data_IF_509547108074
#
_entry.id   IF_509547108074
#
_cell.length_a   1.000
_cell.length_b   1.000
_cell.length_c   1.000
_cell.angle_alpha   90.00
_cell.angle_beta   90.00
_cell.angle_gamma   90.00
#
_symmetry.space_group_name_H-M   'P 1'
#
loop_
_entity.id
_entity.type
_entity.pdbx_description
1 polymer ?
#
# COMPACT_ATOMS: atom_id res chain seq x y z
N UNK A 1 -82.39 31.35 -15.37
CA UNK A 1 -81.72 30.38 -16.28
C UNK A 1 -80.10 31.28 -16.59
N UNK A 2 -80.13 32.48 -16.66
CA UNK A 2 -79.02 33.07 -16.52
C UNK A 2 -78.09 33.45 -15.15
N UNK A 3 -78.88 33.02 -14.02
CA UNK A 3 -78.27 33.37 -12.92
C UNK A 3 -77.39 32.23 -12.76
N UNK A 4 -77.55 30.79 -12.98
CA UNK A 4 -77.21 29.51 -12.67
C UNK A 4 -75.80 29.09 -14.14
N UNK A 5 -76.10 29.67 -15.01
CA UNK A 5 -74.77 30.20 -15.59
C UNK A 5 -73.35 30.26 -15.53
N UNK A 6 -74.15 31.62 -14.83
CA UNK A 6 -73.13 32.81 -13.90
C UNK A 6 -72.27 32.16 -13.27
N UNK A 7 -73.14 31.66 -12.01
CA UNK A 7 -72.49 30.70 -10.78
C UNK A 7 -72.13 29.46 -11.20
N UNK A 8 -72.23 28.48 -12.20
CA UNK A 8 -71.64 27.64 -12.65
C UNK A 8 -70.16 28.19 -13.61
N UNK A 9 -70.28 28.87 -13.83
CA UNK A 9 -69.11 29.78 -14.24
C UNK A 9 -68.14 30.67 -13.84
N UNK A 10 -68.30 31.16 -12.29
CA UNK A 10 -67.71 31.29 -11.27
C UNK A 10 -67.02 30.33 -10.72
N UNK A 11 -67.88 28.68 -10.44
CA UNK A 11 -67.24 27.64 -10.27
C UNK A 11 -66.36 27.13 -10.97
N UNK A 12 -66.61 26.98 -12.20
CA UNK A 12 -65.34 26.76 -12.97
C UNK A 12 -63.86 27.88 -13.06
N UNK A 13 -64.20 28.74 -12.80
CA UNK A 13 -63.20 29.67 -12.75
C UNK A 13 -62.49 29.60 -11.10
N UNK A 14 -62.98 29.15 -9.86
CA UNK A 14 -62.26 28.68 -8.71
C UNK A 14 -61.61 27.40 -8.78
N UNK A 15 -62.39 26.11 -9.73
CA UNK A 15 -61.64 25.11 -10.06
C UNK A 15 -60.47 25.22 -10.36
N UNK A 16 -60.38 25.75 -11.92
CA UNK A 16 -58.79 25.96 -12.17
C UNK A 16 -58.19 27.15 -11.41
N UNK A 17 -58.65 28.02 -11.07
CA UNK A 17 -57.45 28.87 -10.04
C UNK A 17 -57.08 27.72 -9.01
N UNK A 18 -57.66 27.13 -8.46
CA UNK A 18 -56.97 26.00 -7.86
C UNK A 18 -56.39 25.11 -7.90
N UNK A 19 -56.88 24.77 -9.19
CA UNK A 19 -56.08 23.54 -10.07
C UNK A 19 -54.73 24.19 -10.08
N UNK A 20 -54.84 25.36 -10.59
CA UNK A 20 -53.60 25.67 -11.09
C UNK A 20 -52.02 26.89 -9.92
N UNK A 21 -53.06 27.00 -8.72
CA UNK A 21 -51.68 26.93 -7.77
C UNK A 21 -51.58 25.76 -6.78
N UNK A 22 -52.29 24.52 -6.92
CA UNK A 22 -51.63 23.44 -7.09
C UNK A 22 -50.57 22.78 -7.77
N UNK A 23 -50.58 23.32 -9.19
CA UNK A 23 -49.37 22.71 -9.95
C UNK A 23 -48.81 23.67 -9.93
N UNK A 24 -48.44 24.68 -9.42
CA UNK A 24 -47.64 25.76 -9.43
C UNK A 24 -46.76 25.68 -8.06
N UNK A 25 -47.54 25.30 -6.88
CA UNK A 25 -47.04 24.65 -5.59
C UNK A 25 -46.35 23.10 -5.64
N UNK A 26 -46.70 22.35 -6.55
CA UNK A 26 -46.30 21.43 -6.91
C UNK A 26 -44.60 21.53 -8.13
N UNK A 27 -44.86 22.39 -8.89
CA UNK A 27 -43.80 23.09 -9.80
C UNK A 27 -42.56 23.28 -9.10
N UNK A 28 -42.69 24.14 -7.96
CA UNK A 28 -41.58 24.55 -7.25
C UNK A 28 -41.10 23.37 -6.22
N UNK A 29 -42.27 22.85 -5.75
CA UNK A 29 -41.32 21.66 -4.56
C UNK A 29 -40.60 20.26 -6.02
N UNK A 30 -40.88 20.67 -7.04
CA UNK A 30 -40.13 19.31 -7.34
C UNK A 30 -38.95 20.27 -8.17
N UNK A 31 -38.59 21.85 -8.26
CA UNK A 31 -37.46 22.19 -8.43
C UNK A 31 -36.36 22.09 -7.58
N UNK A 32 -36.77 22.62 -6.50
CA UNK A 32 -36.47 22.57 -4.85
C UNK A 32 -35.08 20.82 -4.99
N UNK A 33 -36.35 20.38 -5.39
CA UNK A 33 -36.09 18.59 -4.65
C UNK A 33 -34.88 18.33 -5.85
N UNK A 34 -35.05 18.70 -7.32
CA UNK A 34 -33.85 18.81 -8.52
C UNK A 34 -32.81 19.54 -8.11
N UNK A 35 -32.79 20.83 -7.75
CA UNK A 35 -31.50 21.44 -7.21
C UNK A 35 -30.67 20.66 -6.00
N UNK A 36 -31.14 20.28 -4.97
CA UNK A 36 -30.27 18.95 -3.83
C UNK A 36 -30.25 18.30 -4.38
N UNK A 37 -31.33 17.37 -5.41
CA UNK A 37 -30.57 16.51 -5.82
C UNK A 37 -29.15 16.52 -6.91
N UNK A 38 -29.08 17.63 -7.47
CA UNK A 38 -27.71 18.30 -8.54
C UNK A 38 -26.35 18.45 -7.18
N UNK A 39 -26.95 19.02 -6.43
CA UNK A 39 -26.19 19.54 -5.70
C UNK A 39 -25.44 18.26 -5.18
N UNK A 40 -26.45 17.44 -4.12
CA UNK A 40 -25.73 16.42 -3.93
C UNK A 40 -25.06 15.17 -4.57
N UNK A 41 -25.44 15.47 -5.61
CA UNK A 41 -24.76 14.32 -7.46
C UNK A 41 -23.31 15.07 -7.16
N UNK A 42 -23.40 16.09 -7.49
CA UNK A 42 -21.95 17.30 -7.67
C UNK A 42 -20.82 16.91 -6.26
N UNK A 43 -21.46 17.11 -5.27
CA UNK A 43 -20.51 16.46 -3.81
C UNK A 43 -20.35 14.63 -4.20
N UNK A 44 -21.15 14.15 -4.58
CA UNK A 44 -20.78 12.59 -4.93
C UNK A 44 -19.93 12.41 -5.75
N UNK A 45 -20.12 13.35 -6.89
CA UNK A 45 -19.01 12.88 -7.95
C UNK A 45 -17.92 13.17 -7.31
N UNK A 46 -17.46 14.78 -6.81
CA UNK A 46 -16.14 15.06 -6.11
C UNK A 46 -15.92 14.12 -4.83
N UNK A 47 -16.29 13.15 -4.43
CA UNK A 47 -16.23 12.27 -3.46
C UNK A 47 -15.52 10.96 -3.94
N UNK A 48 -16.32 10.50 -4.59
CA UNK A 48 -15.90 9.51 -5.67
C UNK A 48 -14.74 9.38 -6.66
N UNK A 49 -14.12 10.51 -6.97
CA UNK A 49 -13.08 11.00 -7.74
C UNK A 49 -11.68 10.98 -6.53
N UNK A 50 -12.18 11.89 -5.73
CA UNK A 50 -10.88 11.73 -4.82
C UNK A 50 -10.68 10.03 -3.87
N UNK A 51 -11.63 9.47 -3.98
CA UNK A 51 -11.30 8.07 -3.46
C UNK A 51 -10.84 7.29 -4.87
N UNK A 52 -11.30 7.14 -5.68
CA UNK A 52 -10.35 6.80 -6.97
C UNK A 52 -9.21 6.80 -6.95
N UNK A 53 -8.89 8.31 -6.56
CA UNK A 53 -7.17 8.71 -6.80
C UNK A 53 -6.68 8.25 -5.51
N UNK A 54 -6.95 8.18 -4.25
CA UNK A 54 -6.40 7.52 -3.28
C UNK A 54 -6.56 6.08 -2.88
N UNK A 55 -7.41 5.27 -3.77
CA UNK A 55 -6.91 3.96 -4.36
C UNK A 55 -5.89 3.68 -5.35
N UNK A 56 -5.33 4.97 -6.31
CA UNK A 56 -4.60 4.83 -7.30
C UNK A 56 -3.53 5.17 -6.54
N UNK A 57 -3.61 6.19 -5.68
CA UNK A 57 -1.64 6.07 -4.81
C UNK A 57 -1.52 4.73 -3.92
N UNK A 58 -2.40 4.28 -3.49
CA UNK A 58 -2.25 3.09 -2.80
C UNK A 58 -2.10 1.74 -3.60
N UNK A 59 -2.22 1.86 -4.41
CA UNK A 59 -1.70 0.84 -5.46
C UNK A 59 -0.41 1.30 -6.03
N UNK A 60 0.25 2.62 -6.62
CA UNK A 60 1.05 3.04 -6.74
C UNK A 60 2.31 2.61 -5.31
N UNK A 61 1.87 3.11 -3.99
CA UNK A 61 2.38 2.91 -3.38
C UNK A 61 3.21 1.06 -2.56
N UNK A 62 2.08 0.18 -2.83
CA UNK A 62 2.81 -1.36 -3.07
C UNK A 62 3.08 -1.54 -3.97
N UNK A 63 2.72 -1.21 -5.71
CA UNK A 63 3.56 -1.29 -6.74
C UNK A 63 5.05 -1.18 -6.58
N UNK A 64 5.42 0.17 -5.97
CA UNK A 64 6.51 0.73 -5.85
C UNK A 64 7.23 0.15 -4.66
N UNK A 65 6.50 -0.12 -3.88
CA UNK A 65 7.42 0.12 -2.11
C UNK A 65 8.30 -1.50 -2.15
N UNK A 66 7.82 -2.45 -3.21
CA UNK A 66 7.91 -4.03 -3.00
C UNK A 66 9.32 -4.02 -4.04
N UNK A 67 9.88 -3.57 -4.76
CA UNK A 67 11.42 -3.25 -5.42
C UNK A 67 10.70 -4.80 -6.33
N UNK A 68 12.12 -5.04 -6.95
CA UNK A 68 12.42 -6.13 -8.10
C UNK A 68 12.43 -7.31 -7.24
N UNK A 69 11.92 -7.50 -6.02
CA UNK A 69 11.95 -8.67 -5.16
C UNK A 69 10.44 -9.22 -5.40
N UNK A 70 10.03 -10.56 -5.40
CA UNK A 70 8.55 -11.44 -5.75
C UNK A 70 8.07 -11.06 -4.46
N UNK A 71 7.14 -10.19 -5.33
CA UNK A 71 6.17 -9.76 -4.21
C UNK A 71 5.38 -11.81 -3.47
N UNK A 72 5.20 -10.95 -2.52
CA UNK A 72 4.42 -12.25 -1.84
C UNK A 72 3.00 -12.75 -2.24
N UNK A 73 2.24 -13.80 -2.12
CA UNK A 73 1.47 -14.20 -2.63
C UNK A 73 0.13 -12.77 -1.86
N UNK A 74 0.61 -12.79 -0.63
CA UNK A 74 -0.53 -11.72 -0.03
C UNK A 74 -0.36 -10.40 -0.58
N UNK A 75 0.81 -10.33 -1.02
CA UNK A 75 1.00 -8.79 -1.88
C UNK A 75 0.05 -8.93 -3.19
N UNK A 76 0.25 -9.71 -4.04
CA UNK A 76 -0.80 -10.19 -5.06
C UNK A 76 -2.62 -10.18 -4.98
N UNK A 77 -2.67 -10.80 -3.69
CA UNK A 77 -4.13 -11.00 -3.61
C UNK A 77 -4.36 -9.36 -2.76
N UNK A 78 -3.96 -8.24 -2.08
CA UNK A 78 -3.76 -6.70 -1.64
C UNK A 78 -3.93 -6.44 -2.79
N UNK A 79 -2.88 -6.55 -3.96
CA UNK A 79 -3.49 -5.80 -5.28
C UNK A 79 -4.39 -5.76 -6.25
N UNK A 80 -4.92 -7.43 -6.11
CA UNK A 80 -6.04 -8.11 -6.90
C UNK A 80 -7.09 -7.18 -6.27
N UNK A 81 -7.30 -6.93 -4.81
CA UNK A 81 -8.34 -6.43 -3.91
C UNK A 81 -8.80 -5.39 -4.11
N UNK A 82 -7.34 -4.49 -3.83
CA UNK A 82 -7.01 -2.81 -4.56
C UNK A 82 -7.78 -2.60 -5.66
N UNK A 83 -6.96 -3.54 -6.53
CA UNK A 83 -7.87 -3.09 -8.44
C UNK A 83 -9.34 -3.35 -8.34
N UNK A 84 -10.19 -4.46 -7.47
CA UNK A 84 -11.15 -4.80 -7.89
C UNK A 84 -12.34 -3.58 -7.39
N UNK A 85 -11.50 -3.28 -5.40
CA UNK A 85 -12.56 -1.84 -5.18
C UNK A 85 -12.41 -0.99 -5.86
N UNK A 86 -11.61 -0.21 -6.44
CA UNK A 86 -11.12 0.69 -7.53
C UNK A 86 -11.73 0.57 -8.39
N UNK A 87 -12.12 -0.33 -8.93
CA UNK A 87 -13.28 -0.76 -10.44
C UNK A 87 -14.93 -0.46 -9.73
N UNK A 88 -15.41 -0.90 -8.46
CA UNK A 88 -16.47 -0.60 -8.28
C UNK A 88 -16.47 1.38 -7.61
N UNK A 89 -15.41 1.48 -7.48
CA UNK A 89 -15.63 3.16 -7.65
C UNK A 89 -15.89 3.89 -8.69
N UNK A 90 -15.17 3.13 -9.80
CA UNK A 90 -15.42 3.70 -11.45
C UNK A 90 -16.74 2.96 -11.51
N UNK A 91 -17.45 2.22 -11.28
CA UNK A 91 -18.63 1.77 -11.86
C UNK A 91 -19.65 2.43 -10.89
N UNK A 92 -19.64 2.86 -9.53
CA UNK A 92 -20.14 4.44 -9.23
C UNK A 92 -19.98 5.32 -9.73
N UNK A 93 -19.17 6.18 -10.35
CA UNK A 93 -18.95 7.31 -10.79
C UNK A 93 -20.00 7.18 -12.14
N UNK A 94 -19.81 6.09 -13.25
CA UNK A 94 -20.37 5.79 -14.46
C UNK A 94 -21.81 5.64 -14.17
N UNK A 95 -22.37 5.27 -13.45
CA UNK A 95 -23.97 5.00 -12.42
C UNK A 95 -24.28 6.66 -12.27
N UNK A 96 -23.51 7.45 -11.14
CA UNK A 96 -23.84 8.65 -11.25
C UNK A 96 -23.60 9.61 -12.46
N UNK A 97 -22.90 9.38 -12.99
CA UNK A 97 -22.64 10.29 -14.41
C UNK A 97 -23.69 9.71 -15.58
N UNK A 98 -24.44 8.69 -15.54
CA UNK A 98 -25.71 8.28 -16.18
C UNK A 98 -26.85 8.94 -15.30
N UNK A 99 -27.65 9.08 -15.81
CA UNK A 99 -29.56 9.91 -15.56
C UNK A 99 -30.02 8.51 -14.26
N UNK A 100 -29.73 7.96 -14.37
CA UNK A 100 -30.02 6.75 -13.58
C UNK A 100 -30.05 6.95 -11.62
N UNK A 101 -29.13 7.69 -11.47
CA UNK A 101 -29.06 8.41 -10.08
C UNK A 101 -29.98 9.22 -10.00
N UNK A 102 -31.15 9.66 -10.43
CA UNK A 102 -31.69 10.79 -10.41
C UNK A 102 -32.90 10.44 -8.74
N UNK A 103 -32.44 9.89 -8.13
CA UNK A 103 -33.68 10.06 -6.87
C UNK A 103 -33.00 10.04 -5.97
N UNK A 104 -33.10 10.75 -5.02
CA UNK A 104 -32.63 11.24 -3.11
C UNK A 104 -32.31 9.46 -2.66
N UNK A 105 -33.11 8.33 -3.10
CA UNK A 105 -33.14 7.40 -2.12
C UNK A 105 -31.89 6.48 -2.86
N UNK A 106 -31.79 6.88 -4.45
CA UNK A 106 -30.31 5.86 -4.65
C UNK A 106 -28.85 6.78 -4.36
N UNK A 107 -29.01 7.87 -4.58
CA UNK A 107 -28.07 8.78 -3.50
C UNK A 107 -27.61 8.93 -2.28
N UNK A 108 -28.55 8.37 -1.04
CA UNK A 108 -28.26 8.02 0.02
C UNK A 108 -28.07 6.47 -0.04
N UNK A 109 -28.19 5.44 -1.14
CA UNK A 109 -27.30 4.43 -1.13
C UNK A 109 -25.85 4.79 -1.44
N UNK A 110 -25.82 5.31 -2.49
CA UNK A 110 -24.69 5.43 -3.08
C UNK A 110 -23.53 5.98 -1.86
N UNK A 111 -24.37 6.75 -1.06
CA UNK A 111 -23.20 7.70 -0.05
C UNK A 111 -22.83 6.64 1.46
N UNK A 112 -23.76 5.18 1.68
CA UNK A 112 -23.55 4.25 2.02
C UNK A 112 -22.08 3.18 1.15
N UNK A 113 -22.55 3.51 0.10
CA UNK A 113 -21.88 2.61 -0.73
C UNK A 113 -19.83 3.09 -0.81
N UNK A 114 -20.24 4.92 -0.73
CA UNK A 114 -18.63 5.34 -0.50
C UNK A 114 -18.33 5.28 0.47
N UNK A 115 -19.05 5.33 1.68
CA UNK A 115 -18.47 5.10 2.88
C UNK A 115 -17.88 3.68 3.41
N UNK A 116 -18.72 2.60 3.02
CA UNK A 116 -18.34 1.28 3.16
C UNK A 116 -16.98 1.22 1.85
N UNK A 117 -16.69 1.80 0.72
CA UNK A 117 -15.34 1.99 0.22
C UNK A 117 -14.24 2.04 0.74
N UNK A 118 -14.23 3.83 1.63
CA UNK A 118 -13.10 4.53 2.25
C UNK A 118 -13.12 3.46 3.19
N UNK A 119 -13.74 2.82 4.27
CA UNK A 119 -13.63 2.05 5.35
C UNK A 119 -12.66 0.65 4.98
N UNK A 120 -12.87 0.39 3.56
CA UNK A 120 -12.10 -0.64 3.10
C UNK A 120 -10.96 -0.33 2.52
N UNK A 121 -10.91 1.29 2.02
CA UNK A 121 -9.57 1.34 1.94
C UNK A 121 -8.93 1.72 3.11
N UNK A 122 -9.07 2.27 3.93
CA UNK A 122 -8.49 2.52 5.68
C UNK A 122 -7.77 1.40 5.84
N UNK A 123 -8.75 0.22 5.84
CA UNK A 123 -7.94 -1.31 5.87
C UNK A 123 -6.94 -1.52 5.21
N UNK A 124 -7.05 -1.36 3.61
CA UNK A 124 -5.63 -1.43 2.71
C UNK A 124 -4.61 -0.67 3.34
N UNK A 125 -4.43 0.55 4.02
CA UNK A 125 -3.47 1.40 3.81
C UNK A 125 -2.73 0.78 4.98
N UNK A 126 -3.22 0.55 6.45
CA UNK A 126 -2.86 -0.38 7.40
C UNK A 126 -2.40 -1.14 6.91
N UNK A 127 -2.63 -2.18 6.37
CA UNK A 127 -1.99 -3.53 5.89
C UNK A 127 -0.40 -3.29 4.65
N UNK A 128 -0.90 -2.18 4.08
CA UNK A 128 0.84 -1.34 3.10
C UNK A 128 1.13 -1.41 3.88
N UNK A 129 1.05 -0.17 5.05
CA UNK A 129 2.00 0.19 5.80
C UNK A 129 2.86 -0.82 6.86
N UNK A 130 2.20 -1.90 7.05
CA UNK A 130 2.35 -3.00 7.88
C UNK A 130 3.58 -3.68 6.72
N UNK A 131 3.03 -4.00 5.48
CA UNK A 131 4.13 -4.50 4.52
C UNK A 131 5.22 -3.60 4.72
N UNK A 132 5.40 -2.50 4.21
CA UNK A 132 6.36 -1.94 4.02
C UNK A 132 7.33 -1.74 4.59
N UNK A 133 6.16 -1.70 6.61
CA UNK A 133 7.54 -1.30 7.39
C UNK A 133 8.03 -2.73 7.74
N UNK A 134 7.48 -4.20 7.60
CA UNK A 134 8.06 -5.60 7.55
C UNK A 134 9.25 -5.22 6.37
N UNK A 135 8.90 -5.06 5.41
CA UNK A 135 10.10 -5.08 4.37
C UNK A 135 10.85 -4.32 4.44
N UNK A 136 10.87 -3.13 5.19
CA UNK A 136 12.09 -2.03 5.17
C UNK A 136 13.18 -2.75 6.74
N UNK A 137 12.75 -3.18 7.30
CA UNK A 137 13.33 -4.19 8.54
C UNK A 137 13.79 -5.67 8.15
N UNK A 138 13.23 -6.58 7.34
CA UNK A 138 13.78 -7.33 6.54
C UNK A 138 15.35 -7.15 5.39
N UNK A 139 14.79 -5.59 4.82
CA UNK A 139 15.88 -5.85 3.90
C UNK A 139 17.20 -5.19 5.35
N UNK A 140 17.28 -4.44 6.14
CA UNK A 140 18.21 -3.92 7.05
C UNK A 140 18.72 -5.72 7.92
N UNK A 141 18.08 -6.03 8.24
CA UNK A 141 18.21 -7.53 8.63
C UNK A 141 19.30 -8.51 7.90
N UNK A 142 18.52 -7.97 6.55
CA UNK A 142 19.22 -8.98 5.18
C UNK A 142 21.16 -8.21 4.92
N UNK A 143 21.09 -7.21 5.58
CA UNK A 143 22.36 -6.59 4.94
C UNK A 143 23.14 -6.02 6.36
N UNK A 144 22.48 -6.59 7.57
CA UNK A 144 23.78 -6.75 8.55
C UNK A 144 23.81 -7.90 8.73
N UNK A 145 23.06 -9.14 8.10
CA UNK A 145 23.62 -10.73 8.36
C UNK A 145 24.89 -10.64 6.71
N UNK A 146 24.09 -9.60 5.62
CA UNK A 146 25.77 -10.17 4.66
C UNK A 146 26.85 -9.65 5.08
N UNK A 147 26.75 -8.51 6.29
CA UNK A 147 27.80 -7.64 6.28
C UNK A 147 28.50 -8.23 7.43
N UNK A 148 27.98 -9.31 7.84
CA UNK A 148 28.41 -10.59 8.75
C UNK A 148 29.07 -11.62 8.60
N UNK A 149 28.54 -11.97 7.94
CA UNK A 149 29.21 -13.05 6.84
C UNK A 149 30.47 -12.82 5.91
N UNK A 150 30.50 -11.30 5.38
CA UNK A 150 31.66 -11.20 5.17
C UNK A 150 32.92 -10.75 6.18
N UNK A 151 32.43 -10.04 7.44
CA UNK A 151 33.69 -10.01 8.38
C UNK A 151 34.04 -11.45 8.68
N UNK A 152 33.21 -12.75 8.92
CA UNK A 152 33.34 -14.32 9.27
C UNK A 152 34.32 -14.78 8.45
N UNK A 153 34.06 -14.09 6.91
CA UNK A 153 34.76 -14.68 5.57
C UNK A 153 36.30 -14.18 5.89
N UNK A 154 36.74 -12.93 5.97
CA UNK A 154 37.37 -12.26 6.16
C UNK A 154 38.67 -12.07 7.34
N UNK A 155 37.87 -13.12 8.48
CA UNK A 155 38.27 -13.16 9.81
C UNK A 155 39.00 -14.98 9.66
N UNK A 156 38.29 -15.81 8.99
CA UNK A 156 38.50 -16.99 8.42
C UNK A 156 40.24 -17.35 7.29
N UNK A 157 39.90 -16.12 6.55
CA UNK A 157 40.97 -16.25 5.34
C UNK A 157 42.70 -15.40 6.50
N UNK A 158 42.17 -14.59 7.39
CA UNK A 158 43.24 -13.90 7.68
C UNK A 158 44.01 -15.67 8.80
N UNK A 159 42.78 -16.03 9.61
CA UNK A 159 43.41 -16.97 10.68
C UNK A 159 43.89 -17.92 9.67
N UNK A 160 43.64 -18.48 8.41
CA UNK A 160 44.27 -19.66 7.93
C UNK A 160 45.77 -18.87 7.05
N UNK A 161 45.43 -18.00 7.04
CA UNK A 161 46.75 -17.25 6.38
C UNK A 161 48.16 -17.41 7.30
N UNK A 162 47.27 -16.73 8.56
CA UNK A 162 48.08 -16.98 9.78
C UNK A 162 48.88 -17.97 10.56
N UNK A 163 48.20 -19.26 10.26
CA UNK A 163 47.83 -20.68 10.45
C UNK A 163 49.07 -21.08 9.45
N UNK A 164 49.13 -20.56 7.92
CA UNK A 164 49.84 -20.92 7.70
C UNK A 164 51.91 -20.54 7.52
N UNK A 165 51.69 -19.03 8.24
CA UNK A 165 52.84 -18.47 8.43
C UNK A 165 53.32 -18.86 9.85
N UNK A 166 52.83 -19.27 10.76
CA UNK A 166 53.07 -20.25 11.92
C UNK A 166 53.59 -21.68 11.55
N UNK A 167 52.88 -22.62 10.78
CA UNK A 167 53.43 -23.55 10.61
C UNK A 167 54.76 -23.80 9.71
N UNK A 168 54.81 -23.02 8.77
CA UNK A 168 56.19 -22.52 8.08
C UNK A 168 57.59 -21.91 9.13
N UNK A 169 57.10 -20.88 10.24
CA UNK A 169 57.94 -20.71 11.22
C UNK A 169 58.47 -21.91 12.11
N UNK A 170 57.51 -22.83 12.43
CA UNK A 170 57.55 -23.83 13.38
C UNK A 170 58.67 -24.82 12.13
N UNK A 171 58.18 -25.33 11.00
CA UNK A 171 58.91 -26.27 10.11
C UNK A 171 60.58 -25.32 9.66
N UNK A 172 60.36 -24.29 9.81
CA UNK A 172 61.67 -23.46 10.17
C UNK A 172 62.79 -23.70 11.12
N UNK A 173 62.28 -23.44 12.37
CA UNK A 173 62.83 -23.61 13.65
C UNK A 173 63.65 -25.09 13.80
N UNK A 174 62.29 -26.21 13.51
CA UNK A 174 62.73 -27.37 13.36
C UNK A 174 63.85 -27.96 12.87
N UNK A 175 64.05 -26.85 11.93
CA UNK A 175 65.45 -27.67 10.62
C UNK A 175 67.03 -27.05 11.22
N UNK A 176 66.43 -25.88 11.91
CA UNK A 176 67.55 -25.16 12.50
C UNK A 176 68.16 -25.78 13.73
N UNK A 177 67.10 -26.56 14.76
CA UNK A 177 67.78 -27.62 15.67
C UNK A 177 68.84 -28.82 15.28
N UNK A 178 68.37 -29.48 13.94
CA UNK A 178 69.26 -30.69 13.38
C UNK A 178 70.25 -29.67 12.49
N UNK A 179 70.91 -28.93 12.56
CA UNK A 179 72.07 -28.45 12.02
C UNK A 179 73.32 -28.31 12.82
N UNK A 180 73.46 -27.73 13.72
CA UNK A 180 74.63 -27.90 14.68
C UNK A 180 74.87 -28.66 15.44
N UNK A 181 74.83 -29.41 15.65
CA UNK A 181 75.80 -30.66 16.85
C UNK A 181 77.07 -31.28 15.89
N UNK A 182 78.05 -30.09 16.22
CA UNK A 182 79.26 -30.33 16.26
C UNK A 182 79.50 -31.24 17.51
N UNK A 183 79.95 -32.76 17.36
CA UNK A 183 80.23 -32.87 18.58
C UNK A 183 82.07 -33.27 18.49
N UNK A 184 82.58 -32.32 19.49
CA UNK A 184 84.04 -32.24 19.40
C UNK A 184 84.17 -33.12 20.52
N UNK A 185 85.18 -34.38 20.61
CA UNK A 185 85.74 -35.23 21.31
C UNK A 185 86.37 -34.54 22.48
N UNK A 186 86.22 -34.61 23.57
CA UNK A 186 87.34 -33.91 24.98
C UNK A 186 87.77 -35.05 25.46
N UNK A 187 89.26 -35.06 26.16
CA UNK A 187 89.92 -35.82 26.77
C UNK A 187 89.48 -35.92 28.42
N UNK A 188 89.37 -36.36 29.25
CA UNK A 188 89.41 -36.58 30.75
C UNK A 188 89.86 -35.28 31.68
N UNK A 189 90.67 -34.52 30.82
CA UNK A 189 91.16 -32.84 31.37
C UNK A 189 90.43 -32.22 30.64
N UNK A 190 89.38 -32.47 29.68
CA UNK A 190 89.25 -30.83 29.12
C UNK A 190 89.10 -30.46 27.93
N UNK A 191 90.57 -31.17 27.49
CA UNK A 191 91.34 -30.55 26.30
C UNK A 191 90.73 -31.61 25.18
N UNK A 192 91.00 -30.89 23.85
CA UNK A 192 90.30 -31.40 22.37
C UNK A 192 91.15 -32.69 22.10
N UNK A 193 90.60 -33.33 22.16
CA UNK A 193 91.12 -34.91 21.81
C UNK A 193 91.59 -34.25 20.12
N UNK A 194 93.15 -34.70 19.99
CA UNK A 194 93.49 -34.81 18.50
C UNK A 194 93.20 -35.92 17.81
#
# INVERSE_FOLDING_TARGET
>A
KHVIIVAVAIILALVVGFVFVLRNERAQLQEEKDIFTNEQKEIMQEELQKLASEYDIQYQKLSQGLGEQKISLATDSLISQLLSERAKVEQLQKELSSNKATSAKRIGQLTQEVATLRNVLKNYVIQIDSLQSANDRLRQENSEVRASYARAADEAQQLSNEKAQLTDRVKLAAKLDATRISVTPIDKRGKLSK
#
